data_IF_473074969027
#
_entry.id   IF_473074969027
#
_cell.length_a   1.000
_cell.length_b   1.000
_cell.length_c   1.000
_cell.angle_alpha   90.00
_cell.angle_beta   90.00
_cell.angle_gamma   90.00
#
_symmetry.space_group_name_H-M   'P 1'
#
loop_
_entity.id
_entity.type
_entity.pdbx_description
1 polymer ?
#
# COMPACT_ATOMS: atom_id res chain seq x y z
N UNK A 1 -31.22 -14.21 -30.45
CA UNK A 1 -31.16 -15.11 -30.16
C UNK A 1 -29.31 -14.50 -29.92
N UNK A 2 -28.93 -13.79 -29.51
CA UNK A 2 -27.51 -12.99 -29.50
C UNK A 2 -27.21 -13.41 -28.15
N UNK A 3 -27.96 -13.19 -26.59
CA UNK A 3 -27.38 -13.31 -25.61
C UNK A 3 -26.67 -13.94 -24.90
N UNK A 4 -26.63 -15.33 -25.72
CA UNK A 4 -25.71 -16.85 -24.69
C UNK A 4 -24.49 -17.02 -25.62
N UNK A 5 -23.86 -16.27 -26.33
CA UNK A 5 -22.61 -16.34 -27.79
C UNK A 5 -21.16 -16.58 -26.68
N UNK A 6 -21.51 -15.26 -25.55
CA UNK A 6 -19.79 -15.07 -24.84
C UNK A 6 -20.16 -14.72 -23.26
N UNK A 7 -20.18 -16.13 -23.09
CA UNK A 7 -20.26 -15.98 -21.24
C UNK A 7 -19.33 -16.08 -20.77
N UNK A 8 -17.91 -15.43 -21.31
CA UNK A 8 -16.56 -14.50 -21.00
C UNK A 8 -15.87 -13.20 -21.36
N UNK A 9 -17.38 -12.41 -22.02
CA UNK A 9 -16.93 -11.50 -22.34
C UNK A 9 -18.26 -9.93 -22.18
N UNK A 10 -17.81 -8.76 -22.30
CA UNK A 10 -18.33 -8.13 -21.81
C UNK A 10 -18.68 -7.21 -23.27
N UNK A 11 -19.73 -6.57 -23.51
CA UNK A 11 -19.64 -6.06 -24.52
C UNK A 11 -19.87 -4.33 -24.47
N UNK A 12 -18.69 -3.55 -24.83
CA UNK A 12 -18.26 -2.60 -24.55
C UNK A 12 -18.95 -1.17 -25.01
N UNK A 13 -20.22 -1.45 -24.42
CA UNK A 13 -21.13 -0.80 -25.11
C UNK A 13 -21.27 0.83 -23.84
N UNK A 14 -20.43 0.83 -22.99
CA UNK A 14 -20.60 1.63 -21.74
C UNK A 14 -19.09 1.93 -21.14
N UNK A 15 -18.84 3.18 -20.96
CA UNK A 15 -17.51 3.94 -20.54
C UNK A 15 -17.52 3.27 -18.60
N UNK A 16 -16.65 3.51 -18.82
CA UNK A 16 -15.72 2.61 -17.18
C UNK A 16 -15.56 4.00 -16.79
N UNK A 17 -16.01 3.59 -15.22
CA UNK A 17 -15.90 4.86 -14.68
C UNK A 17 -14.76 4.10 -13.17
N UNK A 18 -13.40 4.51 -13.39
CA UNK A 18 -12.00 3.61 -12.74
C UNK A 18 -11.69 5.10 -11.91
N UNK A 19 -11.25 4.40 -10.67
CA UNK A 19 -10.30 5.53 -10.03
C UNK A 19 -9.07 5.84 -10.54
N UNK A 20 -8.79 6.84 -10.71
CA UNK A 20 -7.70 6.99 -11.94
C UNK A 20 -6.05 6.84 -10.89
N UNK A 21 -6.30 6.40 -9.55
CA UNK A 21 -5.47 6.09 -8.96
C UNK A 21 -4.90 4.63 -9.24
N UNK A 22 -5.65 3.84 -9.72
CA UNK A 22 -6.03 2.59 -9.72
C UNK A 22 -5.13 2.18 -11.25
N UNK A 23 -5.79 3.13 -12.21
CA UNK A 23 -5.47 2.89 -13.56
C UNK A 23 -3.64 3.02 -13.68
N UNK A 24 -3.31 4.57 -12.81
CA UNK A 24 -1.72 4.87 -12.60
C UNK A 24 -1.06 3.64 -12.15
N UNK A 25 -1.56 3.25 -11.72
CA UNK A 25 -0.74 1.70 -10.37
C UNK A 25 -0.41 0.89 -11.15
N UNK A 26 -1.94 0.29 -12.19
CA UNK A 26 -2.03 -0.66 -13.29
C UNK A 26 -0.95 -0.35 -14.49
N UNK A 27 -0.71 0.41 -14.60
CA UNK A 27 0.14 1.02 -16.26
C UNK A 27 -0.45 1.08 -17.61
N UNK A 28 -2.24 1.44 -17.20
CA UNK A 28 -3.08 1.80 -18.08
C UNK A 28 -2.68 2.55 -19.02
N UNK A 29 -2.59 2.56 -20.16
CA UNK A 29 -2.51 3.81 -21.02
C UNK A 29 -3.42 4.99 -21.18
N UNK A 30 -3.01 5.92 -19.99
CA UNK A 30 -3.63 7.13 -19.71
C UNK A 30 -4.31 7.80 -20.75
N UNK A 31 -3.53 7.80 -22.37
CA UNK A 31 -4.30 8.39 -23.72
C UNK A 31 -5.59 8.25 -23.81
N UNK A 32 -5.99 7.02 -23.36
CA UNK A 32 -7.35 5.93 -23.17
C UNK A 32 -8.19 6.93 -22.18
N UNK A 33 -7.57 7.67 -21.32
CA UNK A 33 -8.83 8.47 -20.50
C UNK A 33 -9.40 9.46 -21.22
N UNK A 34 -10.59 9.20 -21.17
CA UNK A 34 -11.58 10.51 -21.99
C UNK A 34 -11.71 11.50 -21.21
N UNK A 35 -11.96 11.69 -20.46
CA UNK A 35 -11.93 12.73 -19.06
C UNK A 35 -11.54 12.11 -17.77
N UNK A 36 -11.32 13.17 -16.60
CA UNK A 36 -11.26 12.80 -15.19
C UNK A 36 -12.09 13.44 -14.41
N UNK A 37 -13.35 12.71 -13.53
CA UNK A 37 -14.14 13.42 -12.98
C UNK A 37 -13.89 13.24 -11.51
N UNK A 38 -13.88 14.55 -11.00
CA UNK A 38 -14.04 14.59 -8.85
C UNK A 38 -15.03 14.20 -8.97
N UNK A 39 -14.74 13.20 -7.20
CA UNK A 39 -16.35 13.40 -6.49
C UNK A 39 -15.90 12.93 -4.96
N UNK A 40 -16.84 14.05 -4.63
CA UNK A 40 -17.17 14.26 -2.30
C UNK A 40 -18.23 13.56 -2.44
N UNK A 41 -18.13 12.20 -1.00
CA UNK A 41 -18.64 11.37 -1.25
C UNK A 41 -18.45 11.63 0.44
N UNK A 42 -19.94 12.00 1.35
CA UNK A 42 -20.09 12.23 2.72
C UNK A 42 -20.49 11.01 2.77
N UNK A 43 -20.15 10.08 4.03
CA UNK A 43 -20.25 9.05 4.61
C UNK A 43 -20.83 8.84 5.50
N UNK A 44 -21.54 7.75 6.81
CA UNK A 44 -21.58 8.46 7.92
C UNK A 44 -20.62 8.43 9.08
N UNK A 45 -20.85 8.97 10.00
CA UNK A 45 -19.78 9.50 10.89
C UNK A 45 -18.74 11.23 10.32
N UNK A 46 -19.25 11.47 9.51
CA UNK A 46 -18.56 12.58 9.25
C UNK A 46 -17.59 12.46 8.12
N UNK A 47 -17.18 11.22 8.03
CA UNK A 47 -16.34 11.06 6.90
C UNK A 47 -16.33 11.11 5.62
N UNK A 48 -15.56 12.62 4.87
CA UNK A 48 -15.48 12.76 3.68
C UNK A 48 -14.53 12.16 2.70
N UNK A 49 -14.91 11.69 1.48
CA UNK A 49 -13.76 10.95 0.45
C UNK A 49 -13.94 11.90 -0.22
N UNK A 50 -12.81 12.08 -1.11
CA UNK A 50 -12.54 12.74 -2.50
C UNK A 50 -11.72 11.98 -3.21
N UNK A 51 -11.63 11.86 -4.34
CA UNK A 51 -11.71 11.12 -5.57
C UNK A 51 -12.01 11.38 -6.66
N UNK A 52 -10.92 11.14 -7.21
CA UNK A 52 -10.85 10.84 -8.81
C UNK A 52 -11.09 9.81 -9.90
N UNK A 53 -11.22 9.93 -10.63
CA UNK A 53 -12.18 9.06 -11.24
C UNK A 53 -11.21 9.09 -13.30
N UNK A 54 -10.93 8.17 -13.38
CA UNK A 54 -10.87 8.16 -15.35
C UNK A 54 -11.96 7.50 -16.14
N UNK A 55 -12.62 8.01 -16.49
CA UNK A 55 -14.13 7.63 -17.73
C UNK A 55 -12.76 7.13 -19.18
N UNK A 56 -13.23 5.76 -19.30
CA UNK A 56 -12.33 5.39 -20.72
C UNK A 56 -13.80 4.10 -21.01
N UNK A 57 -13.49 4.15 -22.18
CA UNK A 57 -13.90 3.17 -23.33
C UNK A 57 -13.14 2.23 -23.30
N UNK A 58 -11.88 1.47 -22.81
CA UNK A 58 -11.17 0.61 -22.52
C UNK A 58 -11.38 -0.47 -21.33
N UNK A 59 -11.56 -1.65 -21.73
CA UNK A 59 -11.37 -2.64 -20.32
C UNK A 59 -10.52 -2.61 -19.42
N UNK A 60 -11.00 -2.47 -18.68
CA UNK A 60 -10.34 -2.45 -17.25
C UNK A 60 -10.84 -3.62 -16.66
N UNK A 61 -9.25 -4.42 -16.06
CA UNK A 61 -9.98 -5.44 -15.31
C UNK A 61 -9.91 -5.07 -13.53
N UNK A 62 -10.99 -4.71 -13.35
CA UNK A 62 -11.69 -4.21 -11.82
C UNK A 62 -11.32 -4.99 -11.23
N UNK A 63 -11.67 -6.67 -11.73
CA UNK A 63 -11.99 -8.12 -10.63
C UNK A 63 -10.57 -7.91 -10.43
N UNK A 64 -9.41 -8.02 -10.83
CA UNK A 64 -8.28 -8.61 -10.80
C UNK A 64 -7.95 -7.42 -9.55
N UNK A 65 -8.21 -5.89 -9.45
CA UNK A 65 -7.71 -4.99 -8.98
C UNK A 65 -8.09 -5.25 -7.30
N UNK A 66 -9.90 -5.94 -7.33
CA UNK A 66 -10.40 -5.69 -6.32
C UNK A 66 -9.29 -7.31 -5.46
N UNK A 67 -9.46 -8.36 -6.44
CA UNK A 67 -8.73 -9.54 -5.94
C UNK A 67 -7.14 -9.24 -5.25
N UNK A 68 -6.95 -8.65 -5.96
CA UNK A 68 -5.31 -8.19 -5.24
C UNK A 68 -5.53 -7.32 -3.78
N UNK A 69 -6.62 -6.12 -4.20
CA UNK A 69 -6.79 -5.69 -2.39
C UNK A 69 -7.50 -6.81 -1.70
N UNK A 70 -8.30 -7.38 -2.35
CA UNK A 70 -8.47 -8.46 -1.30
C UNK A 70 -7.70 -9.59 -0.54
N UNK A 71 -6.53 -9.65 -1.13
CA UNK A 71 -5.42 -10.37 -0.45
C UNK A 71 -4.69 -9.36 0.17
N UNK A 72 -4.50 -8.49 0.51
CA UNK A 72 -3.81 -7.50 1.10
C UNK A 72 -3.99 -8.06 2.83
N UNK A 73 -3.21 -8.39 3.47
CA UNK A 73 -4.03 -8.37 4.95
C UNK A 73 -3.03 -6.71 5.51
N UNK A 74 -4.68 -6.23 6.42
CA UNK A 74 -3.69 -5.06 7.26
C UNK A 74 -3.63 -5.35 8.54
N UNK A 75 -2.35 -5.24 8.66
CA UNK A 75 -1.55 -5.37 9.90
C UNK A 75 -2.11 -4.76 11.24
N UNK A 76 -2.04 -5.18 12.18
CA UNK A 76 -2.75 -4.01 12.91
C UNK A 76 -0.96 -4.36 13.83
N UNK A 77 -0.76 -2.52 14.02
CA UNK A 77 0.55 -2.05 14.47
C UNK A 77 0.24 -1.78 15.88
N UNK A 78 1.26 -2.41 16.59
CA UNK A 78 0.92 -2.37 18.83
C UNK A 78 2.55 -2.37 19.35
N UNK A 79 1.72 -1.92 20.17
CA UNK A 79 3.24 -1.56 21.47
C UNK A 79 3.92 -2.91 21.62
N UNK A 80 5.10 -2.83 22.21
CA UNK A 80 5.63 -4.64 22.55
C UNK A 80 5.03 -4.82 23.49
N UNK A 81 4.23 -4.33 24.99
CA UNK A 81 3.63 -5.10 25.60
C UNK A 81 2.06 -5.54 25.07
N UNK A 82 1.63 -4.72 24.43
CA UNK A 82 -0.19 -5.56 23.56
C UNK A 82 0.13 -6.45 22.90
N UNK A 83 1.29 -6.39 21.73
CA UNK A 83 2.45 -7.70 21.51
C UNK A 83 2.59 -9.04 22.17
N UNK A 84 3.25 -9.31 23.35
CA UNK A 84 3.62 -9.96 24.33
C UNK A 84 2.08 -10.19 24.64
N UNK A 85 0.99 -9.31 25.04
CA UNK A 85 0.32 -10.13 25.70
C UNK A 85 -1.31 -10.31 24.23
N UNK A 86 -1.00 -10.50 23.30
CA UNK A 86 -1.81 -10.46 22.56
C UNK A 86 -1.37 -11.81 21.19
N UNK A 87 -0.07 -11.99 20.99
CA UNK A 87 0.68 -12.88 20.11
C UNK A 87 0.26 -14.31 20.67
N UNK A 88 -0.32 -14.92 19.77
CA UNK A 88 0.00 -16.68 20.10
C UNK A 88 0.87 -17.31 19.51
N UNK A 89 1.52 -16.58 18.47
CA UNK A 89 2.50 -17.26 17.37
C UNK A 89 3.59 -18.14 17.95
N UNK A 90 3.80 -19.27 17.50
CA UNK A 90 4.70 -20.57 18.06
C UNK A 90 6.40 -19.37 17.83
N UNK A 91 6.33 -18.90 16.80
CA UNK A 91 7.69 -18.29 16.49
C UNK A 91 7.75 -17.31 15.71
N UNK A 92 8.27 -15.97 16.73
CA UNK A 92 8.44 -14.83 16.45
C UNK A 92 9.73 -14.00 15.56
N UNK A 93 10.01 -13.13 15.12
CA UNK A 93 11.53 -12.51 14.50
C UNK A 93 11.48 -11.48 15.02
N UNK A 94 12.51 -10.76 15.32
CA UNK A 94 12.32 -9.41 15.86
C UNK A 94 13.98 -8.97 15.00
N UNK A 95 13.33 -7.73 14.34
CA UNK A 95 14.32 -7.30 13.16
C UNK A 95 14.75 -5.78 14.09
N UNK A 96 16.76 -5.84 14.28
CA UNK A 96 17.44 -4.11 14.86
C UNK A 96 18.40 -4.11 13.64
N UNK A 97 18.60 -3.08 13.87
CA UNK A 97 19.54 -2.50 12.73
C UNK A 97 21.10 -2.98 12.79
N UNK A 98 21.68 -3.27 11.92
CA UNK A 98 22.55 -4.32 11.57
C UNK A 98 24.18 -3.63 12.08
N UNK A 99 24.17 -2.13 11.71
CA UNK A 99 24.80 -1.26 11.60
C UNK A 99 23.69 0.36 12.16
N UNK A 100 24.53 0.05 13.30
CA UNK A 100 24.17 0.96 14.34
C UNK A 100 23.54 2.56 14.07
N UNK A 101 24.59 2.82 13.15
CA UNK A 101 24.63 4.16 12.79
C UNK A 101 23.52 4.41 11.72
N UNK A 102 23.67 2.95 11.06
CA UNK A 102 22.38 3.14 9.89
C UNK A 102 20.68 3.02 10.22
N UNK A 103 19.61 3.53 10.13
CA UNK A 103 18.39 3.27 10.27
C UNK A 103 18.09 1.59 9.93
N UNK A 104 17.57 1.03 10.84
CA UNK A 104 16.62 -0.93 10.59
C UNK A 104 16.03 -0.61 8.81
N UNK A 105 16.38 -1.02 7.81
CA UNK A 105 15.86 -1.34 6.69
C UNK A 105 15.98 -2.73 5.96
N UNK A 106 14.39 -2.98 6.22
CA UNK A 106 14.27 -4.49 5.86
C UNK A 106 13.28 -4.10 4.79
N UNK A 107 13.25 -4.47 3.13
CA UNK A 107 12.61 -4.52 2.26
C UNK A 107 11.69 -5.30 1.66
N UNK A 108 11.93 -6.88 2.43
CA UNK A 108 10.45 -7.68 1.81
C UNK A 108 9.69 -7.35 2.55
N UNK A 109 8.24 -6.90 1.85
CA UNK A 109 6.89 -6.62 2.37
C UNK A 109 5.96 -8.23 2.81
N UNK A 110 7.12 -9.96 2.92
CA UNK A 110 6.56 -10.57 3.34
C UNK A 110 6.69 -10.80 4.94
N UNK A 111 7.68 -9.91 5.76
CA UNK A 111 7.32 -9.70 6.93
C UNK A 111 5.99 -9.02 7.30
N UNK A 112 5.26 -8.77 6.53
CA UNK A 112 4.37 -8.37 7.02
C UNK A 112 3.30 -9.45 7.70
N UNK A 113 3.08 -9.44 9.19
CA UNK A 113 2.05 -10.46 9.79
C UNK A 113 1.08 -9.48 10.23
N UNK A 114 0.15 -10.46 10.90
CA UNK A 114 -0.87 -9.65 11.49
C UNK A 114 -1.43 -8.89 12.39
N UNK A 115 -0.36 -9.40 13.57
CA UNK A 115 0.09 -8.44 14.49
C UNK A 115 1.44 -8.25 14.61
N UNK A 116 2.02 -7.03 14.52
CA UNK A 116 3.35 -6.25 14.19
C UNK A 116 3.99 -5.41 15.37
N UNK A 117 4.74 -5.10 15.55
CA UNK A 117 5.44 -3.78 15.96
C UNK A 117 6.31 -3.39 15.39
N UNK A 118 6.16 -2.05 15.25
CA UNK A 118 7.06 -0.93 14.27
C UNK A 118 7.51 -0.16 15.39
N UNK A 119 9.03 0.32 15.17
CA UNK A 119 9.50 1.05 15.97
C UNK A 119 10.86 1.84 14.97
N UNK A 120 11.11 2.83 15.03
CA UNK A 120 12.43 3.18 14.67
C UNK A 120 13.55 2.61 14.70
N UNK A 121 13.98 1.17 15.63
CA UNK A 121 14.90 0.59 15.68
C UNK A 121 14.69 -0.68 15.95
N UNK A 122 13.55 -1.22 15.57
CA UNK A 122 13.01 -2.48 16.02
C UNK A 122 11.41 -2.48 15.08
N UNK A 123 11.18 -3.71 14.61
CA UNK A 123 10.31 -4.60 14.33
C UNK A 123 10.01 -6.01 14.32
N UNK A 124 9.34 -6.57 15.20
CA UNK A 124 8.45 -7.72 15.64
C UNK A 124 7.47 -8.37 14.87
N UNK A 125 7.61 -9.58 13.80
CA UNK A 125 6.55 -10.56 12.81
C UNK A 125 6.62 -11.05 13.59
N UNK A 126 5.77 -12.31 13.26
CA UNK A 126 5.41 -13.57 13.26
C UNK A 126 6.11 -13.87 11.74
N UNK A 127 6.46 -13.34 10.69
CA UNK A 127 6.47 -13.99 9.54
C UNK A 127 7.83 -13.39 9.20
N UNK A 128 8.88 -14.21 8.78
CA UNK A 128 10.67 -13.94 8.48
C UNK A 128 10.82 -13.14 6.83
N UNK A 129 11.42 -12.37 7.81
CA UNK A 129 12.06 -11.38 6.24
C UNK A 129 12.61 -12.09 5.79
N UNK A 130 12.70 -11.97 4.16
CA UNK A 130 13.58 -12.48 3.01
C UNK A 130 15.01 -11.36 2.90
N UNK A 131 16.35 -11.62 2.58
CA UNK A 131 17.24 -10.62 2.01
C UNK A 131 16.63 -10.32 0.62
N UNK A 132 16.70 -8.72 -0.02
CA UNK A 132 16.27 -7.83 -0.81
C UNK A 132 16.36 -8.76 -1.96
N UNK A 133 17.20 -9.14 -2.16
CA UNK A 133 17.65 -10.25 -3.53
C UNK A 133 16.68 -11.25 -3.51
N UNK A 134 16.35 -12.19 -2.29
CA UNK A 134 15.30 -13.20 -2.68
C UNK A 134 13.89 -12.75 -2.57
N UNK A 135 13.66 -11.43 -2.46
CA UNK A 135 12.27 -11.17 -1.32
C UNK A 135 11.34 -10.94 -2.91
N UNK A 136 10.14 -11.48 -2.73
CA UNK A 136 9.41 -11.43 -4.02
C UNK A 136 8.60 -9.93 -4.34
N UNK A 137 8.14 -9.24 -2.83
CA UNK A 137 7.56 -8.20 -3.06
C UNK A 137 8.19 -7.66 -2.34
N UNK A 138 8.82 -6.26 -2.14
CA UNK A 138 9.79 -5.09 -1.82
C UNK A 138 8.90 -3.63 -1.71
N UNK A 139 9.20 -3.09 -0.43
CA UNK A 139 9.05 -2.04 -0.06
C UNK A 139 8.78 -1.65 1.25
N UNK A 140 8.43 -2.97 2.19
CA UNK A 140 8.58 -2.49 3.79
C UNK A 140 9.09 -1.40 4.20
N UNK A 141 9.95 -1.07 4.00
CA UNK A 141 10.41 0.31 4.20
C UNK A 141 9.37 1.59 4.23
N UNK A 142 9.30 1.53 2.93
CA UNK A 142 8.45 2.95 2.84
C UNK A 142 6.75 2.49 3.69
N UNK A 143 6.07 1.41 4.05
CA UNK A 143 5.27 0.92 5.14
C UNK A 143 5.68 1.66 6.54
N UNK A 144 7.14 0.97 6.91
CA UNK A 144 7.49 1.78 8.16
C UNK A 144 7.67 2.90 8.49
N UNK A 145 8.04 3.83 7.43
CA UNK A 145 7.57 5.48 7.03
C UNK A 145 6.45 6.26 7.15
N UNK A 146 5.40 5.60 6.96
CA UNK A 146 3.90 5.92 6.68
C UNK A 146 3.55 5.51 8.25
N UNK A 147 4.04 4.62 8.25
CA UNK A 147 3.57 3.90 9.94
C UNK A 147 3.91 5.44 11.16
N UNK A 148 5.48 5.49 11.19
CA UNK A 148 6.26 6.21 11.72
C UNK A 148 5.93 7.60 11.56
N UNK A 149 5.76 8.27 10.61
CA UNK A 149 5.64 9.56 10.38
C UNK A 149 4.56 9.92 9.32
N UNK A 150 3.57 9.66 9.28
CA UNK A 150 2.22 9.31 8.74
C UNK A 150 2.63 9.91 7.41
N UNK A 151 3.83 9.29 6.84
CA UNK A 151 4.01 10.06 5.19
C UNK A 151 4.79 8.95 4.33
N UNK A 152 5.00 8.28 3.64
CA UNK A 152 6.09 7.76 2.58
C UNK A 152 6.13 7.89 0.92
N UNK A 153 6.66 8.06 0.71
CA UNK A 153 7.48 8.56 -0.92
C UNK A 153 7.92 7.50 -1.87
N UNK A 154 7.49 7.26 -2.65
CA UNK A 154 7.47 6.02 -3.46
C UNK A 154 7.60 6.44 -4.97
N UNK A 155 9.00 7.13 -5.62
CA UNK A 155 8.64 7.88 -6.57
C UNK A 155 8.39 8.47 -7.00
N UNK A 156 7.34 8.58 -8.12
CA UNK A 156 6.45 9.21 -7.90
C UNK A 156 5.55 9.57 -7.29
N UNK A 157 5.14 8.66 -6.58
CA UNK A 157 3.87 8.43 -5.56
C UNK A 157 4.24 9.38 -4.15
N UNK A 158 3.14 9.77 -3.34
CA UNK A 158 3.68 10.40 -2.41
C UNK A 158 2.50 10.07 -1.59
N UNK A 159 2.47 9.80 -0.12
CA UNK A 159 1.21 9.61 0.82
C UNK A 159 1.61 10.07 2.05
N UNK A 160 0.52 10.92 2.54
CA UNK A 160 0.71 11.35 3.54
C UNK A 160 -1.01 10.67 4.39
N UNK A 161 -0.84 11.06 5.79
CA UNK A 161 -1.93 11.09 6.76
C UNK A 161 -1.23 12.07 8.06
N UNK A 162 -1.99 13.07 8.58
CA UNK A 162 -2.12 14.13 9.24
C UNK A 162 -3.38 14.62 10.03
N UNK A 163 -3.53 15.03 10.69
CA UNK A 163 -4.49 15.52 11.36
C UNK A 163 -5.99 14.58 10.65
N UNK A 164 -6.05 13.72 11.12
CA UNK A 164 -7.01 12.55 10.59
C UNK A 164 -7.47 12.85 9.22
N UNK A 165 -6.70 13.57 7.84
CA UNK A 165 -6.77 13.73 6.94
C UNK A 165 -5.59 13.05 6.02
N UNK A 166 -6.43 11.71 5.39
CA UNK A 166 -5.12 10.78 4.27
C UNK A 166 -5.38 11.36 2.93
N UNK A 167 -4.23 11.41 1.83
CA UNK A 167 -4.12 12.14 1.23
C UNK A 167 -3.06 11.17 0.47
N UNK A 168 -3.68 10.94 -1.07
CA UNK A 168 -2.17 10.01 -1.63
C UNK A 168 -1.88 11.16 -3.34
N UNK A 169 -1.06 11.96 -3.48
CA UNK A 169 -0.45 12.21 -4.76
C UNK A 169 0.42 11.66 -5.50
N UNK A 170 -0.23 11.88 -6.48
CA UNK A 170 1.16 11.66 -7.66
C UNK A 170 1.47 12.87 -8.54
N UNK A 171 2.79 12.45 -8.55
CA UNK A 171 3.96 13.79 -9.72
C UNK A 171 4.11 13.16 -11.23
N UNK A 172 3.88 13.94 -12.08
CA UNK A 172 4.07 13.51 -13.74
C UNK A 172 4.24 14.53 -14.08
N UNK A 173 5.39 14.23 -15.38
CA UNK A 173 5.68 15.60 -15.83
C UNK A 173 4.75 15.82 -17.42
N UNK A 174 4.40 17.03 -16.96
CA UNK A 174 2.97 17.64 -18.00
C UNK A 174 3.64 18.13 -19.35
N UNK A 175 2.77 18.15 -20.27
CA UNK A 175 2.96 19.14 -22.17
C UNK A 175 3.88 19.91 -21.37
N UNK A 176 3.59 21.07 -20.79
CA UNK A 176 4.99 21.91 -20.51
C UNK A 176 6.56 21.72 -20.10
N UNK A 177 6.51 20.51 -20.00
CA UNK A 177 7.70 19.84 -19.64
C UNK A 177 7.87 19.89 -17.91
N UNK A 178 6.64 20.40 -17.02
CA UNK A 178 6.54 20.88 -15.81
C UNK A 178 6.80 19.76 -14.89
N UNK A 179 6.79 19.55 -13.38
CA UNK A 179 6.29 18.37 -12.76
C UNK A 179 4.86 19.09 -12.12
N UNK A 180 4.03 18.18 -12.57
CA UNK A 180 3.08 19.01 -11.60
C UNK A 180 2.65 17.46 -10.99
N UNK A 181 2.14 18.15 -9.72
CA UNK A 181 1.77 17.16 -8.47
C UNK A 181 0.22 17.10 -8.19
N UNK A 182 -0.31 16.44 -8.60
CA UNK A 182 -2.12 15.83 -8.25
C UNK A 182 -2.49 15.16 -7.33
N UNK A 183 -3.40 15.83 -6.11
CA UNK A 183 -4.00 15.03 -5.46
C UNK A 183 -5.27 13.82 -5.70
N UNK A 184 -4.77 12.77 -6.09
CA UNK A 184 -5.73 11.46 -6.37
C UNK A 184 -6.74 11.24 -5.75
N UNK A 185 -6.35 10.99 -4.32
CA UNK A 185 -7.41 10.36 -3.25
C UNK A 185 -7.09 11.51 -2.13
N UNK A 186 -8.28 11.82 -1.41
CA UNK A 186 -8.31 12.33 -0.09
C UNK A 186 -9.50 12.01 0.64
N UNK A 187 -9.69 11.62 1.89
CA UNK A 187 -9.87 10.90 2.94
C UNK A 187 -9.63 11.80 4.09
N UNK A 188 -11.08 12.10 4.64
CA UNK A 188 -11.28 13.26 6.13
C UNK A 188 -11.71 12.41 7.13
N UNK A 189 -11.79 12.08 8.36
CA UNK A 189 -11.62 11.51 9.30
C UNK A 189 -11.58 10.31 9.53
N UNK A 190 -10.72 9.84 9.11
CA UNK A 190 -10.26 8.42 9.08
C UNK A 190 -9.26 7.99 10.12
N UNK A 191 -8.92 7.29 10.69
CA UNK A 191 -8.25 6.85 11.46
C UNK A 191 -6.49 5.74 10.61
N UNK A 192 -5.63 6.30 10.72
CA UNK A 192 -4.74 5.49 10.03
C UNK A 192 -4.64 4.19 9.88
N UNK A 193 -4.92 3.18 10.84
CA UNK A 193 -4.67 2.00 10.72
C UNK A 193 -6.08 1.37 9.31
N UNK A 194 -7.06 2.34 9.36
CA UNK A 194 -7.80 2.12 7.91
C UNK A 194 -7.41 2.27 6.83
N UNK A 195 -6.25 3.16 6.41
CA UNK A 195 -5.63 3.53 5.18
C UNK A 195 -4.29 2.50 4.87
N UNK A 196 -3.69 1.47 5.65
CA UNK A 196 -2.96 0.69 5.50
C UNK A 196 -3.16 -0.34 4.30
N UNK A 197 -4.51 -0.62 4.18
CA UNK A 197 -4.23 -1.37 3.12
C UNK A 197 -4.44 -0.83 1.41
N UNK A 198 -4.87 0.63 1.74
CA UNK A 198 -4.74 1.32 0.53
C UNK A 198 -3.12 1.53 0.31
N UNK A 199 -2.37 1.96 1.44
CA UNK A 199 -0.95 2.61 1.36
C UNK A 199 -0.01 1.01 0.72
N UNK A 200 -0.52 -0.39 1.69
CA UNK A 200 0.08 -1.17 0.96
C UNK A 200 0.32 -1.46 -0.33
N UNK A 201 -1.03 -1.64 -0.90
CA UNK A 201 -1.66 -1.64 -2.58
C UNK A 201 -0.58 -0.76 -3.30
N UNK A 202 -0.63 0.41 -3.02
CA UNK A 202 0.10 1.76 -3.69
C UNK A 202 1.55 0.95 -3.29
N UNK A 203 2.47 0.95 -2.56
CA UNK A 203 3.43 0.50 -2.20
C UNK A 203 3.93 -0.93 -3.17
N UNK A 204 3.28 -1.94 -2.83
CA UNK A 204 3.50 -3.22 -3.73
C UNK A 204 3.43 -2.65 -5.52
N UNK A 205 2.80 -1.95 -5.50
CA UNK A 205 2.25 -1.53 -7.07
C UNK A 205 3.68 -0.44 -7.74
N UNK A 206 3.73 0.50 -6.78
CA UNK A 206 4.55 1.52 -7.00
C UNK A 206 6.78 1.21 -7.06
N UNK A 207 6.54 0.39 -6.05
CA UNK A 207 7.82 -0.26 -5.82
C UNK A 207 8.51 -1.43 -7.19
N UNK A 208 7.75 -1.82 -7.61
CA UNK A 208 7.62 -1.91 -9.35
C UNK A 208 8.59 -1.21 -10.23
N UNK A 209 8.54 0.11 -10.13
CA UNK A 209 9.05 1.51 -11.02
C UNK A 209 10.20 1.63 -10.33
N UNK A 210 10.70 1.61 -9.38
CA UNK A 210 12.31 1.65 -8.35
C UNK A 210 13.88 1.12 -9.17
N UNK A 211 13.93 1.98 -9.45
CA UNK A 211 15.38 1.32 -10.66
C UNK A 211 16.67 1.21 -9.21
N UNK A 212 16.30 1.66 -8.42
CA UNK A 212 17.88 1.31 -7.39
C UNK A 212 16.96 1.18 -6.01
N UNK A 213 17.29 -0.20 -5.48
CA UNK A 213 16.74 -0.58 -4.04
C UNK A 213 17.62 -0.21 -3.18
N UNK A 214 17.62 -0.02 -1.85
CA UNK A 214 18.55 0.53 -0.94
C UNK A 214 18.91 -1.17 -0.30
N UNK A 215 19.81 -1.54 0.18
CA UNK A 215 20.02 -2.36 0.31
C UNK A 215 19.88 -2.85 1.95
N UNK A 216 19.35 -3.99 2.31
CA UNK A 216 18.37 -3.94 3.98
C UNK A 216 19.91 -3.99 5.02
N UNK A 217 19.27 -3.43 6.16
CA UNK A 217 20.16 -3.41 7.51
C UNK A 217 19.21 -3.35 8.72
N UNK A 218 19.42 -4.99 8.24
CA UNK A 218 18.85 -5.42 9.99
C UNK A 218 19.26 -6.59 10.48
N UNK A 219 19.43 -6.86 11.66
CA UNK A 219 20.05 -8.33 12.20
C UNK A 219 18.34 -9.50 12.66
N UNK A 220 18.26 -10.50 12.39
CA UNK A 220 17.59 -11.33 13.13
C UNK A 220 17.91 -12.02 14.43
N UNK A 221 17.03 -11.90 15.09
CA UNK A 221 16.28 -12.70 16.39
C UNK A 221 15.30 -13.21 16.25
N UNK A 222 15.22 -14.56 16.26
CA UNK A 222 14.08 -15.75 16.52
C UNK A 222 13.82 -15.93 17.76
N UNK A 223 12.92 -16.13 18.40
CA UNK A 223 11.76 -16.40 19.42
C UNK A 223 10.81 -17.64 19.37
N UNK A 224 10.99 -18.65 20.29
CA UNK A 224 10.54 -19.14 20.21
C UNK A 224 9.42 -19.01 21.82
N UNK A 225 7.62 -19.62 21.59
CA UNK A 225 6.79 -19.66 22.47
C UNK A 225 6.96 -20.44 23.45
N UNK A 226 7.71 -20.13 24.70
CA UNK A 226 7.78 -21.30 25.69
C UNK A 226 6.15 -21.70 25.81
N UNK A 227 6.19 -23.33 25.28
CA UNK A 227 5.51 -24.19 25.69
C UNK A 227 5.12 -24.22 27.62
N UNK A 228 4.23 -24.07 28.17
CA UNK A 228 4.28 -23.96 29.60
C UNK A 228 4.45 -25.38 29.96
N UNK A 229 5.54 -25.98 30.81
CA UNK A 229 5.55 -27.00 31.31
C UNK A 229 3.95 -27.73 31.63
#
# INVERSE_FOLDING_TARGET
MAEEMFNKYRRQDNKERILLLYLILNKYDLDKVECAVETVQNKMFGVELRKIYGVTSEFVDVQRIEAELAEIHTPVICSMQSYELCSNTEVIHTYMPKESNKPLYINDMGVISQLMVITEQCVVSSNLAEPVESAKDIGFMYFVDYVLHGECKIGAWEISYKDKEFSVFYTSKGSDEQMHKELLYRALELDQTSTFKLVLYIIKKAAESIEEVVPDNFTEETWKLEKNQ
#
